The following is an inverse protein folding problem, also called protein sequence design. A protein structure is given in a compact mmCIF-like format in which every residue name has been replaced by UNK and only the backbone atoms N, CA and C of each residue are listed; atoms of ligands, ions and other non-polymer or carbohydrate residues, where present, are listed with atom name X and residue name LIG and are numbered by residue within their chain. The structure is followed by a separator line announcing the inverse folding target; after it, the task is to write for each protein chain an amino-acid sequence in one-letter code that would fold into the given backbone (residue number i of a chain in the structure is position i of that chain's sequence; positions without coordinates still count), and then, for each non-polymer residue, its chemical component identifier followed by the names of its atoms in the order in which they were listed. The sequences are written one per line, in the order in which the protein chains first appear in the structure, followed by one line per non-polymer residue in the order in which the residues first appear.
data_IF_651402567879
#
_entry.id   IF_651402567879
#
_cell.length_a   1.000
_cell.length_b   1.000
_cell.length_c   1.000
_cell.angle_alpha   90.00
_cell.angle_beta   90.00
_cell.angle_gamma   90.00
#
_symmetry.space_group_name_H-M   'P 1'
#
loop_
_entity.id
_entity.type
_entity.pdbx_description
1 polymer ?
#
# COMPACT_ATOMS: atom_id res chain seq x y z
N UNK A 1 16.64 -7.44 -31.62
CA UNK A 1 16.11 -6.22 -31.08
C UNK A 1 14.56 -6.37 -32.47
N UNK A 2 13.21 -6.62 -31.86
CA UNK A 2 12.26 -6.96 -32.43
C UNK A 2 11.45 -5.46 -32.79
N UNK A 3 11.10 -5.84 -34.53
CA UNK A 3 10.36 -3.85 -34.61
C UNK A 3 9.48 -3.47 -33.83
N UNK A 4 9.13 -2.07 -33.70
CA UNK A 4 7.94 -1.37 -33.00
C UNK A 4 6.99 -1.84 -33.39
N UNK A 5 5.65 -2.86 -33.07
CA UNK A 5 4.32 -3.44 -34.11
C UNK A 5 3.82 -2.08 -34.12
N UNK A 6 3.63 -2.33 -35.46
CA UNK A 6 2.79 -1.46 -36.02
C UNK A 6 1.47 -1.66 -35.96
N UNK A 7 0.62 -0.58 -35.36
CA UNK A 7 -1.02 -0.96 -35.38
C UNK A 7 -1.38 -0.39 -33.53
N UNK A 8 -0.17 -0.16 -32.65
CA UNK A 8 -0.26 0.21 -31.91
C UNK A 8 -0.91 1.66 -31.38
N UNK A 9 -2.11 2.30 -32.03
CA UNK A 9 -2.56 3.58 -32.18
C UNK A 9 -2.94 3.66 -30.57
N UNK A 10 -3.02 4.56 -30.05
CA UNK A 10 -3.63 4.63 -28.32
C UNK A 10 -5.31 4.56 -28.80
N UNK A 11 -6.20 4.38 -27.93
CA UNK A 11 -7.48 4.72 -28.43
C UNK A 11 -7.54 6.47 -28.41
N UNK A 12 -8.43 7.09 -29.32
CA UNK A 12 -8.84 8.17 -29.81
C UNK A 12 -9.07 8.87 -28.12
N UNK A 13 -8.47 10.19 -27.78
CA UNK A 13 -9.20 10.90 -26.68
C UNK A 13 -10.55 10.69 -25.93
N UNK A 14 -11.68 10.66 -27.06
CA UNK A 14 -12.90 10.87 -26.32
C UNK A 14 -13.35 8.63 -25.57
N UNK A 15 -11.86 8.15 -26.22
CA UNK A 15 -12.46 6.64 -25.75
C UNK A 15 -11.45 6.26 -25.00
N UNK A 16 -10.68 7.70 -24.23
CA UNK A 16 -9.67 7.56 -23.06
C UNK A 16 -10.80 7.24 -22.05
N UNK A 17 -10.66 6.19 -20.91
CA UNK A 17 -10.90 6.43 -19.37
C UNK A 17 -10.29 7.40 -18.87
N UNK A 18 -11.11 8.20 -18.09
CA UNK A 18 -10.49 9.19 -17.36
C UNK A 18 -9.09 8.93 -16.31
N UNK A 19 -8.77 7.51 -16.13
CA UNK A 19 -7.86 7.18 -15.65
C UNK A 19 -6.56 7.18 -16.39
N UNK A 20 -6.83 7.10 -17.93
CA UNK A 20 -5.84 7.47 -18.77
C UNK A 20 -5.31 8.66 -19.61
N UNK A 21 -6.77 9.38 -19.33
CA UNK A 21 -6.58 11.07 -20.12
C UNK A 21 -5.72 11.96 -19.23
N UNK A 22 -4.55 11.33 -18.95
CA UNK A 22 -3.95 12.36 -17.74
C UNK A 22 -4.40 13.37 -16.51
N UNK A 23 -5.31 12.35 -16.14
CA UNK A 23 -5.76 12.86 -14.44
C UNK A 23 -5.07 13.93 -14.22
N UNK A 24 -4.95 14.95 -13.98
CA UNK A 24 -4.35 16.20 -13.85
C UNK A 24 -4.93 16.17 -12.39
N UNK A 25 -4.49 15.63 -11.17
CA UNK A 25 -5.51 15.98 -10.09
C UNK A 25 -5.33 17.30 -9.67
N UNK A 26 -6.80 17.73 -9.51
CA UNK A 26 -7.19 19.15 -8.77
C UNK A 26 -6.29 19.79 -7.72
N UNK A 27 -6.01 18.93 -6.94
CA UNK A 27 -5.29 18.62 -5.45
C UNK A 27 -4.02 18.36 -6.04
N UNK A 28 -2.94 18.96 -6.73
CA UNK A 28 -1.38 18.24 -6.36
C UNK A 28 -1.15 18.49 -5.22
N UNK A 29 -1.35 19.52 -4.09
CA UNK A 29 -1.39 18.92 -2.66
C UNK A 29 -1.07 18.30 -1.85
N UNK A 30 -2.28 17.17 -2.61
CA UNK A 30 -2.54 15.85 -2.19
C UNK A 30 -2.73 14.97 -2.31
N UNK A 31 -1.23 14.77 -3.63
CA UNK A 31 -0.87 13.58 -4.46
C UNK A 31 0.60 14.03 -3.61
N UNK A 32 1.03 12.83 -3.25
CA UNK A 32 2.14 12.39 -2.44
C UNK A 32 2.67 13.39 -1.02
N UNK A 33 1.53 13.98 -0.28
CA UNK A 33 1.67 14.42 0.77
C UNK A 33 1.59 13.54 1.96
N UNK A 34 2.42 13.47 3.02
CA UNK A 34 2.18 12.94 4.38
C UNK A 34 0.68 13.29 4.67
N UNK A 35 0.47 12.13 5.77
CA UNK A 35 -1.17 12.45 6.54
C UNK A 35 -1.27 13.78 6.92
N UNK A 36 -2.18 14.07 6.44
CA UNK A 36 -3.03 15.61 7.12
C UNK A 36 -2.82 16.29 8.50
N UNK A 37 -2.83 15.03 9.31
CA UNK A 37 -2.55 14.91 10.72
C UNK A 37 -1.15 15.09 11.26
N UNK A 38 -0.08 15.05 10.44
CA UNK A 38 0.64 15.13 10.68
C UNK A 38 1.49 13.49 10.88
N UNK A 39 2.71 13.08 10.22
CA UNK A 39 3.04 12.12 10.58
C UNK A 39 3.08 11.28 11.39
N UNK A 40 3.95 12.18 12.80
CA UNK A 40 3.70 11.46 14.04
C UNK A 40 2.04 10.64 15.06
N UNK A 41 1.66 12.01 14.40
CA UNK A 41 0.20 11.44 14.95
C UNK A 41 -0.63 9.77 14.35
N UNK A 42 -0.43 10.11 12.89
CA UNK A 42 -0.60 8.96 11.65
C UNK A 42 0.23 7.42 12.23
N UNK A 43 1.06 7.84 12.64
CA UNK A 43 1.74 6.75 13.09
C UNK A 43 1.64 5.87 14.27
N UNK A 44 1.22 7.22 15.50
CA UNK A 44 0.47 7.07 16.62
C UNK A 44 -0.71 5.86 16.36
N UNK A 45 -1.76 6.87 15.62
CA UNK A 45 -3.10 6.14 15.30
C UNK A 45 -2.72 4.70 14.43
N UNK A 46 -1.64 4.65 13.63
CA UNK A 46 -1.58 3.50 12.76
C UNK A 46 -0.71 2.51 13.75
N UNK A 47 -0.11 2.56 14.95
CA UNK A 47 0.19 1.55 15.65
C UNK A 47 -1.05 1.20 16.48
N UNK A 48 -1.87 1.82 17.55
CA UNK A 48 -2.54 1.65 18.33
C UNK A 48 -4.02 0.99 17.82
N UNK A 49 -3.97 0.74 16.03
CA UNK A 49 -5.53 0.66 15.50
C UNK A 49 -5.47 -0.14 14.50
N UNK A 50 -4.33 0.32 13.34
CA UNK A 50 -4.10 -0.25 12.28
C UNK A 50 -3.36 -1.63 12.18
N UNK A 51 -2.28 -1.68 12.91
CA UNK A 51 -1.79 -2.81 13.07
C UNK A 51 -2.23 -3.56 14.15
N UNK A 52 -2.71 -4.75 13.24
CA UNK A 52 -3.37 -6.49 14.37
C UNK A 52 -1.97 -6.73 14.41
N UNK A 53 -1.85 -7.15 16.02
CA UNK A 53 -0.97 -8.03 16.28
C UNK A 53 -0.53 -9.27 15.33
N UNK A 54 0.82 -9.26 15.33
CA UNK A 54 1.34 -10.74 14.43
C UNK A 54 0.76 -12.09 14.63
N UNK A 55 0.14 -12.73 13.70
CA UNK A 55 -0.41 -13.95 13.66
C UNK A 55 0.11 -14.74 14.27
N UNK A 56 -0.23 -15.34 15.14
CA UNK A 56 0.10 -16.02 15.80
C UNK A 56 0.79 -17.29 15.08
N UNK A 57 2.55 -17.91 15.48
CA UNK A 57 3.27 -18.66 14.72
C UNK A 57 2.80 -19.69 15.27
N UNK A 58 2.62 -21.30 14.01
CA UNK A 58 1.87 -22.50 14.31
C UNK A 58 2.94 -22.78 15.57
N UNK A 59 4.12 -22.60 15.73
CA UNK A 59 5.33 -22.87 16.53
C UNK A 59 4.85 -22.06 18.12
N UNK A 60 4.64 -21.44 17.99
CA UNK A 60 4.45 -20.34 19.72
C UNK A 60 3.86 -21.21 20.42
N UNK A 61 2.88 -22.23 20.66
CA UNK A 61 3.16 -23.19 21.93
C UNK A 61 4.42 -23.85 22.50
N UNK A 62 4.37 -24.80 21.31
CA UNK A 62 5.78 -25.54 21.45
C UNK A 62 6.90 -24.98 21.43
N UNK A 63 7.07 -23.79 21.40
CA UNK A 63 8.32 -23.05 21.85
C UNK A 63 8.12 -22.55 23.34
N UNK A 64 6.56 -22.21 23.59
CA UNK A 64 6.61 -21.81 24.76
C UNK A 64 6.74 -23.60 25.87
N UNK A 65 6.46 -24.54 25.56
CA UNK A 65 6.27 -25.93 26.27
C UNK A 65 7.83 -26.10 26.41
N UNK A 66 8.69 -25.61 25.53
CA UNK A 66 10.04 -26.67 25.37
C UNK A 66 11.48 -25.32 26.28
N UNK A 67 10.65 -24.06 26.18
CA UNK A 67 11.36 -22.99 26.70
C UNK A 67 11.68 -22.61 28.07
N UNK A 68 10.04 -22.82 28.30
CA UNK A 68 9.89 -22.31 29.63
C UNK A 68 10.38 -23.15 30.65
N UNK A 69 11.38 -22.54 31.60
CA UNK A 69 11.75 -23.22 33.19
C UNK A 69 10.43 -23.08 33.75
N UNK A 70 10.12 -24.38 33.97
CA UNK A 70 9.01 -24.95 35.01
C UNK A 70 9.44 -24.16 36.51
N UNK A 71 9.11 -23.37 37.19
CA UNK A 71 9.12 -23.04 38.47
C UNK A 71 9.02 -24.49 39.36
#
# INVERSE_FOLDING_TARGET
MSAPNPGRQSPDPARQSEAQSGQTTDNVNKQGGGPQQGAEKASDQAKDHALSSNPEHPLKQHAEETTSKKV
#
